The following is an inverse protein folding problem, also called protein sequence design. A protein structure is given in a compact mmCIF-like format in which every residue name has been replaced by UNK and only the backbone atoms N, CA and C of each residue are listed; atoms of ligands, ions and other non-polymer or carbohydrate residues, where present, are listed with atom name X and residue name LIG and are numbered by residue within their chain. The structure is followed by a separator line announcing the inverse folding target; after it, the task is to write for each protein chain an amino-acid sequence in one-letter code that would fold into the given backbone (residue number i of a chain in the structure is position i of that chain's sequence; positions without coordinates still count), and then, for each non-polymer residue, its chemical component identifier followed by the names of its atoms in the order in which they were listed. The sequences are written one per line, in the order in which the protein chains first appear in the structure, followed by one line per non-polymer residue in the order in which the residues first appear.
data_IF_895650873367
#
_entry.id   IF_895650873367
#
_cell.length_a   1.000
_cell.length_b   1.000
_cell.length_c   1.000
_cell.angle_alpha   90.00
_cell.angle_beta   90.00
_cell.angle_gamma   90.00
#
_symmetry.space_group_name_H-M   'P 1'
#
loop_
_entity.id
_entity.type
_entity.pdbx_description
1 polymer ?
#
# COMPACT_ATOMS: atom_id res chain seq x y z
N UNK A 1 9.52 -7.34 -28.65
CA UNK A 1 9.01 -7.65 -27.36
C UNK A 1 10.17 -7.49 -26.52
N UNK A 2 9.74 -6.69 -25.28
CA UNK A 2 10.47 -5.63 -24.57
C UNK A 2 10.81 -6.64 -23.31
N UNK A 3 12.23 -6.13 -23.15
CA UNK A 3 12.46 -7.32 -22.12
C UNK A 3 14.06 -6.58 -21.46
N UNK A 4 14.25 -6.23 -20.15
CA UNK A 4 16.00 -6.26 -19.30
C UNK A 4 16.17 -7.31 -18.82
N UNK A 5 17.85 -7.83 -19.34
CA UNK A 5 18.14 -9.12 -18.77
C UNK A 5 18.45 -9.49 -17.68
N UNK A 6 18.63 -8.26 -16.76
CA UNK A 6 18.44 -8.41 -15.46
C UNK A 6 17.53 -8.05 -14.18
N UNK A 7 16.14 -7.82 -15.38
CA UNK A 7 15.57 -7.39 -14.55
C UNK A 7 14.86 -8.59 -13.36
N UNK A 8 13.81 -8.69 -12.39
CA UNK A 8 13.55 -9.43 -11.63
C UNK A 8 12.14 -9.56 -11.64
N UNK A 9 11.59 -8.17 -11.02
CA UNK A 9 10.38 -7.93 -11.00
C UNK A 9 9.80 -6.54 -12.08
N UNK A 10 9.35 -6.48 -13.61
CA UNK A 10 9.03 -5.28 -13.74
C UNK A 10 7.53 -4.34 -13.15
N UNK A 11 6.93 -5.21 -12.23
CA UNK A 11 5.75 -4.99 -11.51
C UNK A 11 6.21 -4.14 -10.55
N UNK A 12 7.35 -4.39 -10.16
CA UNK A 12 7.52 -3.44 -8.51
C UNK A 12 8.56 -2.13 -9.46
N UNK A 13 8.70 -2.12 -10.60
CA UNK A 13 8.94 -1.00 -11.14
C UNK A 13 7.88 0.46 -11.38
N UNK A 14 9.03 1.73 -11.95
CA UNK A 14 8.27 2.76 -12.49
C UNK A 14 7.19 2.31 -13.63
N UNK A 15 7.37 1.28 -14.33
CA UNK A 15 6.84 0.95 -15.58
C UNK A 15 5.49 -0.38 -15.51
N UNK A 16 5.67 -0.51 -14.09
CA UNK A 16 4.66 -1.40 -13.21
C UNK A 16 3.57 -0.68 -12.57
N UNK A 17 3.14 -1.41 -11.36
CA UNK A 17 2.12 -1.22 -10.92
C UNK A 17 2.71 -0.07 -9.44
N UNK A 18 3.12 1.38 -9.73
CA UNK A 18 3.41 2.15 -9.04
C UNK A 18 2.68 3.48 -9.34
N UNK A 19 2.17 4.26 -8.24
CA UNK A 19 1.58 5.83 -8.28
C UNK A 19 2.49 6.94 -8.17
N UNK A 20 2.96 7.29 -8.58
CA UNK A 20 4.43 8.23 -8.75
C UNK A 20 3.93 9.44 -7.97
N UNK A 21 2.48 10.12 -7.94
CA UNK A 21 1.84 11.12 -7.47
C UNK A 21 1.56 10.70 -5.80
N UNK A 22 1.43 9.61 -5.07
CA UNK A 22 1.97 9.35 -4.22
C UNK A 22 3.24 9.21 -3.39
N UNK A 23 3.93 9.56 -4.12
CA UNK A 23 6.16 9.48 -3.54
C UNK A 23 5.88 10.43 -2.32
N UNK A 24 4.84 11.88 -2.37
CA UNK A 24 4.96 12.69 -1.78
C UNK A 24 4.28 13.05 -0.84
N UNK A 25 3.51 11.79 -0.21
CA UNK A 25 2.29 12.04 0.69
C UNK A 25 2.76 12.03 2.25
N UNK A 26 4.13 12.01 2.65
CA UNK A 26 4.68 12.03 3.68
C UNK A 26 4.44 10.82 4.79
N UNK A 27 3.84 9.81 4.54
CA UNK A 27 3.33 8.91 5.17
C UNK A 27 4.60 7.92 6.01
N UNK A 28 4.57 8.23 6.98
CA UNK A 28 5.86 7.39 7.91
C UNK A 28 5.01 5.86 8.34
N UNK A 29 5.92 4.91 9.00
CA UNK A 29 5.50 3.69 9.29
C UNK A 29 5.82 4.07 11.08
N UNK A 30 6.64 4.76 11.88
CA UNK A 30 6.96 4.98 12.91
C UNK A 30 5.75 4.76 14.34
N UNK A 31 4.96 5.66 13.81
CA UNK A 31 3.62 5.51 14.96
C UNK A 31 2.56 5.26 13.98
N UNK A 32 1.55 4.43 15.02
CA UNK A 32 -0.22 3.82 14.00
C UNK A 32 -0.69 5.56 13.69
N UNK A 33 -0.65 6.52 14.64
CA UNK A 33 -1.58 7.91 14.84
C UNK A 33 -1.21 8.98 13.77
N UNK A 34 0.47 8.79 13.77
CA UNK A 34 0.75 9.43 12.62
C UNK A 34 0.66 8.54 10.97
N UNK A 35 0.43 7.26 11.11
CA UNK A 35 0.31 6.59 9.55
C UNK A 35 -1.17 7.01 9.33
N UNK A 36 -2.40 6.73 10.10
CA UNK A 36 -3.50 7.08 10.44
C UNK A 36 -4.01 8.80 9.77
N UNK A 37 -2.76 9.21 10.35
CA UNK A 37 -3.31 10.97 10.18
C UNK A 37 -3.09 11.39 8.91
N UNK A 38 -1.47 10.82 7.98
CA UNK A 38 -0.85 10.94 6.85
C UNK A 38 -2.09 10.10 5.86
N UNK A 39 -2.63 9.09 6.54
CA UNK A 39 -3.21 8.60 5.05
C UNK A 39 -4.65 9.69 5.02
N UNK A 40 -5.43 9.95 6.30
CA UNK A 40 -6.94 10.71 6.31
C UNK A 40 -6.22 12.11 5.46
N UNK A 41 -4.95 12.25 5.36
CA UNK A 41 -5.02 13.79 4.80
C UNK A 41 -4.67 13.53 3.67
N UNK A 42 -3.95 12.44 3.21
CA UNK A 42 -4.38 12.43 1.91
C UNK A 42 -5.33 11.89 0.90
N UNK A 43 -6.18 11.59 1.59
CA UNK A 43 -7.65 11.54 1.36
C UNK A 43 -8.46 12.70 0.96
N UNK A 44 -8.05 13.97 1.80
CA UNK A 44 -8.58 15.01 1.92
C UNK A 44 -8.13 16.11 0.69
N UNK A 45 -6.70 15.66 0.15
CA UNK A 45 -5.69 16.30 -0.27
C UNK A 45 -6.37 16.51 -1.96
N UNK A 46 -6.56 17.88 -2.32
CA UNK A 46 -6.91 17.92 -3.23
C UNK A 46 -5.74 17.71 -4.30
N UNK A 47 -6.17 17.12 -5.46
CA UNK A 47 -4.96 17.06 -6.83
C UNK A 47 -5.56 17.92 -7.82
N UNK A 48 -4.13 18.71 -8.37
CA UNK A 48 -4.48 19.66 -9.54
C UNK A 48 -4.91 19.00 -10.98
N UNK A 49 -4.07 17.76 -10.92
CA UNK A 49 -4.24 16.99 -12.21
C UNK A 49 -5.27 15.99 -12.21
N UNK A 50 -5.94 15.87 -11.12
CA UNK A 50 -6.85 14.88 -11.13
C UNK A 50 -8.41 15.91 -11.07
N UNK A 51 -8.44 17.63 -11.11
CA UNK A 51 -9.11 18.48 -11.03
C UNK A 51 -9.56 18.54 -12.57
N UNK A 52 -8.42 18.36 -13.21
CA UNK A 52 -8.42 18.78 -14.78
C UNK A 52 -8.93 17.88 -15.36
N UNK A 53 -9.69 16.41 -14.65
CA UNK A 53 -9.86 15.32 -15.60
C UNK A 53 -11.69 15.84 -15.85
N UNK A 54 -11.76 16.33 -14.08
CA UNK A 54 -13.22 16.56 -13.81
C UNK A 54 -13.55 15.39 -12.66
N UNK A 55 -14.35 15.68 -12.17
CA UNK A 55 -15.25 14.74 -11.83
C UNK A 55 -16.43 14.34 -12.72
N UNK A 56 -17.15 15.02 -13.61
CA UNK A 56 -18.07 14.61 -14.31
C UNK A 56 -18.37 14.92 -15.92
N UNK A 57 -18.83 14.21 -16.35
CA UNK A 57 -18.30 14.60 -17.89
C UNK A 57 -19.17 13.79 -18.71
N UNK A 58 -20.06 14.98 -19.06
CA UNK A 58 -21.38 14.49 -20.45
C UNK A 58 -22.50 13.59 -19.78
N UNK A 59 -22.82 14.38 -18.20
CA UNK A 59 -23.59 13.72 -17.21
C UNK A 59 -23.20 12.14 -16.33
N UNK A 60 -22.04 11.68 -16.63
CA UNK A 60 -21.24 10.90 -16.41
C UNK A 60 -20.18 10.34 -15.10
N UNK A 61 -20.32 10.65 -14.13
CA UNK A 61 -19.42 10.43 -13.22
C UNK A 61 -17.76 9.74 -13.47
N UNK A 62 -16.72 10.33 -13.74
CA UNK A 62 -15.59 9.75 -13.95
C UNK A 62 -14.68 9.66 -12.58
N UNK A 63 -14.70 10.10 -11.74
CA UNK A 63 -14.48 9.78 -10.65
C UNK A 63 -15.21 10.08 -9.24
N UNK A 64 -14.78 9.53 -7.80
CA UNK A 64 -15.39 9.17 -6.87
C UNK A 64 -15.32 10.98 -6.44
N UNK A 65 -13.91 11.62 -6.34
CA UNK A 65 -13.34 13.09 -5.95
C UNK A 65 -12.24 13.06 -6.74
N UNK A 66 -11.33 14.30 -6.58
CA UNK A 66 -10.40 14.78 -7.24
C UNK A 66 -9.37 15.02 -6.31
N UNK A 67 -9.18 14.07 -5.00
CA UNK A 67 -8.15 14.03 -4.24
C UNK A 67 -7.41 13.06 -5.06
N UNK A 68 -6.26 13.15 -4.51
CA UNK A 68 -4.25 12.78 -4.76
C UNK A 68 -5.25 11.00 -4.33
N UNK A 69 -5.66 10.44 -2.98
CA UNK A 69 -6.66 9.55 -3.34
C UNK A 69 -7.90 9.68 -2.77
N UNK A 70 -8.53 8.88 -3.96
CA UNK A 70 -10.04 8.48 -3.80
C UNK A 70 -10.41 8.08 -2.72
N UNK A 71 -10.03 6.87 -1.83
CA UNK A 71 -10.46 6.52 -1.31
C UNK A 71 -8.33 5.71 -0.30
N UNK A 72 -9.11 5.11 0.78
CA UNK A 72 -7.54 4.40 2.03
C UNK A 72 -7.11 3.00 0.13
N UNK A 73 -7.46 2.50 -0.04
CA UNK A 73 -7.31 1.60 -0.46
C UNK A 73 -6.42 1.98 -1.96
N UNK A 74 -6.78 3.27 -2.36
CA UNK A 74 -5.98 3.51 -3.64
C UNK A 74 -4.61 3.76 -3.08
N UNK A 75 -3.80 3.89 -2.05
CA UNK A 75 -2.44 4.46 -1.28
C UNK A 75 -1.73 2.88 -1.62
N UNK A 76 -0.58 3.17 -2.81
CA UNK A 76 0.54 1.89 -3.15
C UNK A 76 1.45 1.71 -2.08
N UNK A 77 0.93 0.55 -1.48
CA UNK A 77 2.18 0.45 -0.78
C UNK A 77 2.74 -1.23 -0.72
N UNK A 78 3.89 -1.52 -0.94
CA UNK A 78 4.66 -2.85 -0.80
C UNK A 78 4.25 -3.56 0.15
N UNK A 79 3.71 -3.19 1.50
CA UNK A 79 3.20 -3.76 2.87
C UNK A 79 1.90 -3.08 3.14
N UNK A 80 1.60 -2.83 3.85
CA UNK A 80 0.64 -2.44 4.84
C UNK A 80 -0.14 -3.17 6.02
N UNK A 81 -0.36 -1.97 6.89
CA UNK A 81 -0.91 -2.56 8.22
C UNK A 81 -2.08 -2.68 7.90
N UNK A 82 -2.90 -3.49 8.51
CA UNK A 82 -4.11 -4.51 8.37
C UNK A 82 -5.07 -4.81 9.61
N UNK A 83 -6.64 -4.24 9.87
CA UNK A 83 -7.29 -4.75 10.61
C UNK A 83 -8.67 -5.28 9.99
N UNK A 84 -9.49 -6.20 10.73
CA UNK A 84 -10.76 -6.84 10.34
C UNK A 84 -11.63 -5.31 9.97
N UNK A 85 -12.34 -5.19 9.42
CA UNK A 85 -13.33 -3.75 9.63
C UNK A 85 -14.43 -4.07 9.75
N UNK A 86 -15.59 -3.76 10.56
CA UNK A 86 -16.09 -3.64 11.08
C UNK A 86 -17.42 -3.22 9.81
N UNK A 87 -18.95 -3.07 9.99
CA UNK A 87 -19.34 -3.19 8.61
C UNK A 87 -19.50 -1.48 8.86
N UNK A 88 -19.05 -0.78 7.46
CA UNK A 88 -19.52 0.66 7.64
C UNK A 88 -17.90 1.24 7.98
N UNK A 89 -16.90 0.58 8.41
CA UNK A 89 -16.07 1.22 9.03
C UNK A 89 -14.81 1.47 8.29
N UNK A 90 -13.96 2.23 8.15
CA UNK A 90 -13.03 2.39 6.77
C UNK A 90 -11.73 1.62 7.88
N UNK A 91 -10.89 1.21 6.52
CA UNK A 91 -9.61 0.57 7.01
C UNK A 91 -8.83 1.40 8.66
N UNK A 92 -9.22 2.87 8.36
CA UNK A 92 -8.20 3.47 9.14
C UNK A 92 -8.70 3.45 10.30
N UNK A 93 -10.41 3.96 9.99
CA UNK A 93 -10.77 4.16 11.49
C UNK A 93 -11.18 2.10 12.14
N UNK A 94 -10.58 1.63 11.34
CA UNK A 94 -10.27 0.06 12.14
C UNK A 94 -9.46 0.00 12.73
N UNK A 95 -7.81 0.61 12.27
CA UNK A 95 -6.66 0.60 13.09
C UNK A 95 -6.46 1.57 13.79
N UNK A 96 -7.53 2.55 13.81
CA UNK A 96 -7.27 3.56 15.10
C UNK A 96 -8.20 2.34 16.83
N UNK A 97 -9.18 1.55 16.23
CA UNK A 97 -9.66 1.15 16.93
C UNK A 97 -9.33 0.33 17.94
N UNK A 98 -8.81 -0.71 17.24
CA UNK A 98 -8.21 -1.67 17.53
C UNK A 98 -6.37 -1.56 17.21
N UNK A 99 -5.85 -0.98 16.83
CA UNK A 99 -4.77 -1.25 16.41
C UNK A 99 -4.04 -2.21 15.29
N UNK A 100 -2.88 -2.54 15.09
CA UNK A 100 -2.84 -3.35 14.21
C UNK A 100 -2.92 -5.07 14.24
N UNK A 101 -3.55 -5.32 13.54
CA UNK A 101 -3.75 -6.89 13.61
C UNK A 101 -3.31 -7.54 13.19
N UNK A 102 -2.85 -7.49 11.79
CA UNK A 102 -2.22 -8.26 10.87
C UNK A 102 -1.37 -7.30 9.76
N UNK A 103 -0.26 -7.60 9.38
CA UNK A 103 0.28 -7.03 8.09
C UNK A 103 -0.16 -7.54 6.31
N UNK A 104 -0.06 -6.97 5.40
CA UNK A 104 -0.27 -7.33 4.48
C UNK A 104 0.77 -7.32 3.12
N UNK A 105 1.56 -8.28 2.98
CA UNK A 105 2.67 -8.28 2.11
C UNK A 105 2.12 -8.24 0.69
N UNK A 106 2.38 -7.50 0.00
CA UNK A 106 1.89 -6.92 -1.22
C UNK A 106 2.93 -6.91 -2.56
N UNK A 107 3.86 -7.44 -2.59
CA UNK A 107 5.34 -7.28 -3.12
C UNK A 107 5.73 -8.72 -4.22
N UNK A 108 4.82 -9.56 -4.16
CA UNK A 108 4.88 -11.13 -4.44
C UNK A 108 4.16 -10.81 -5.38
N UNK A 109 4.97 -11.33 -7.00
CA UNK A 109 4.05 -11.31 -8.12
C UNK A 109 3.81 -12.51 -8.17
N UNK A 110 2.83 -13.22 -9.45
CA UNK A 110 2.13 -14.09 -9.78
C UNK A 110 3.79 -15.68 -9.79
N UNK A 111 3.51 -16.81 -9.40
CA UNK A 111 4.46 -17.60 -9.38
C UNK A 111 4.14 -18.49 -10.81
N UNK A 112 4.84 -18.02 -12.45
CA UNK A 112 4.39 -19.04 -13.01
C UNK A 112 4.52 -20.54 -12.98
N UNK A 113 5.13 -20.98 -12.16
CA UNK A 113 5.33 -22.31 -11.81
C UNK A 113 4.67 -23.18 -10.91
N UNK A 114 3.12 -22.35 -10.42
CA UNK A 114 2.65 -23.01 -9.94
C UNK A 114 1.21 -22.78 -10.42
N UNK A 115 0.41 -23.48 -10.69
CA UNK A 115 -0.98 -23.63 -10.71
C UNK A 115 -1.89 -22.63 -10.43
N UNK A 116 -1.74 -22.28 -8.69
CA UNK A 116 -2.15 -21.32 -8.32
C UNK A 116 -1.63 -20.02 -8.02
N UNK A 117 -0.22 -19.82 -9.04
CA UNK A 117 -0.08 -18.84 -8.82
C UNK A 117 1.14 -18.37 -7.82
N UNK A 118 1.14 -19.17 -6.68
CA UNK A 118 1.68 -19.23 -5.47
C UNK A 118 2.52 -20.65 -4.83
N UNK A 119 2.93 -21.05 -4.05
CA UNK A 119 4.09 -22.12 -3.63
C UNK A 119 4.07 -22.19 -2.05
N UNK A 120 4.49 -23.25 -1.77
CA UNK A 120 4.39 -23.62 -0.02
C UNK A 120 5.88 -23.15 0.37
N UNK A 121 6.66 -22.61 -0.30
CA UNK A 121 8.21 -22.49 -0.37
C UNK A 121 8.16 -21.18 -0.06
N UNK A 122 7.30 -20.23 -1.11
CA UNK A 122 7.00 -18.80 -1.26
C UNK A 122 6.32 -18.56 0.39
N UNK A 123 5.45 -19.21 0.97
CA UNK A 123 4.87 -19.21 2.08
C UNK A 123 5.51 -19.36 2.95
N UNK A 124 6.89 -20.01 3.47
CA UNK A 124 7.61 -20.51 4.24
C UNK A 124 8.53 -19.63 4.34
N UNK A 125 9.13 -18.70 3.30
CA UNK A 125 9.91 -18.14 3.19
C UNK A 125 9.49 -16.89 3.78
N UNK A 126 8.46 -16.31 3.60
CA UNK A 126 7.58 -15.31 3.73
C UNK A 126 7.45 -15.20 5.66
N UNK A 127 6.84 -16.44 5.99
CA UNK A 127 7.03 -16.56 7.33
C UNK A 127 8.05 -16.38 8.06
N UNK A 128 9.68 -17.12 7.44
CA UNK A 128 11.18 -17.16 8.05
C UNK A 128 11.02 -15.30 8.51
N UNK A 129 11.17 -14.92 6.92
CA UNK A 129 11.36 -13.28 6.89
C UNK A 129 10.55 -12.62 7.89
N UNK A 130 9.19 -12.67 7.90
CA UNK A 130 8.56 -11.89 9.03
C UNK A 130 9.16 -11.63 10.45
N UNK A 131 9.00 -13.25 10.68
CA UNK A 131 9.37 -13.38 11.99
C UNK A 131 11.20 -12.67 12.33
N UNK A 132 11.61 -12.62 11.12
CA UNK A 132 13.10 -12.13 11.40
C UNK A 132 13.10 -10.64 11.16
N UNK A 133 12.03 -10.06 10.76
CA UNK A 133 12.17 -8.45 10.83
C UNK A 133 11.15 -7.90 11.91
N UNK A 134 10.44 -8.80 12.44
CA UNK A 134 9.96 -8.64 14.39
C UNK A 134 11.30 -8.73 15.07
N UNK A 135 12.10 -10.17 14.81
CA UNK A 135 13.32 -10.29 15.82
C UNK A 135 14.56 -9.54 15.35
N UNK A 136 14.80 -8.28 14.54
CA UNK A 136 15.51 -7.88 14.59
C UNK A 136 15.31 -6.47 15.12
N UNK A 137 16.73 -5.94 15.33
CA UNK A 137 16.81 -4.70 16.22
C UNK A 137 16.27 -3.52 15.42
N UNK A 138 15.34 -2.53 15.95
CA UNK A 138 15.01 -1.56 14.88
C UNK A 138 16.08 -0.34 15.38
N UNK A 139 16.82 0.30 13.67
CA UNK A 139 17.63 1.53 14.01
C UNK A 139 17.17 2.66 15.20
N UNK A 140 17.68 2.60 15.82
CA UNK A 140 16.71 3.45 17.36
C UNK A 140 17.79 2.55 18.24
N UNK A 141 17.74 1.33 18.91
CA UNK A 141 17.94 0.67 19.79
C UNK A 141 18.84 0.89 20.25
N UNK A 142 20.08 1.84 19.66
CA UNK A 142 21.24 1.06 19.61
C UNK A 142 21.64 3.15 20.56
N UNK A 143 20.85 3.58 21.08
CA UNK A 143 21.18 4.76 22.23
C UNK A 143 20.25 5.21 23.14
N UNK A 144 19.91 4.22 23.88
CA UNK A 144 19.32 3.91 25.19
C UNK A 144 20.20 2.99 26.06
#
# INVERSE_FOLDING_TARGET
MYYLPYATSLRLSDLGYTNKSQSNLGITFNDLHEYVAGLKRAIKTPSEEYAKIGLQKDGKYLQINSNILQIENELYAPIRPKRVTRRGETPSDALLRGGIEYIEVRSLDINPFSPIGVDAQQVRFLDLFMVWWRAGRRAGDEQR
#
